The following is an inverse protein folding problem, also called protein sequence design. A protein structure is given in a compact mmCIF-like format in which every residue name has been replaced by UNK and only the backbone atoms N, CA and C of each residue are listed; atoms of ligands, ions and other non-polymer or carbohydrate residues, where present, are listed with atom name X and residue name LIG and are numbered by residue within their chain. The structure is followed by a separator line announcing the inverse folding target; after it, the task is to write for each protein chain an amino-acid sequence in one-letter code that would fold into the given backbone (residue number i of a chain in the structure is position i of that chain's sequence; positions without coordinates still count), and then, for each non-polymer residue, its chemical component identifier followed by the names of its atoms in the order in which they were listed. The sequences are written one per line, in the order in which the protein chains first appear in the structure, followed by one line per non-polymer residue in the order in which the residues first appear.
data_IF_428433090038
#
_entry.id   IF_428433090038
#
_cell.length_a   1.000
_cell.length_b   1.000
_cell.length_c   1.000
_cell.angle_alpha   90.00
_cell.angle_beta   90.00
_cell.angle_gamma   90.00
#
_symmetry.space_group_name_H-M   'P 1'
#
loop_
_entity.id
_entity.type
_entity.pdbx_description
1 polymer ?
#
# COMPACT_ATOMS: atom_id res chain seq x y z
N UNK A 1 15.86 37.83 12.73
CA UNK A 1 17.72 36.79 13.71
C UNK A 1 16.57 37.95 15.67
N UNK A 2 16.14 37.14 16.35
CA UNK A 2 16.21 37.70 17.59
C UNK A 2 16.81 37.15 18.79
N UNK A 3 17.47 38.35 19.46
CA UNK A 3 17.99 37.63 20.84
C UNK A 3 17.49 37.70 21.62
N UNK A 4 16.43 36.85 22.71
CA UNK A 4 16.63 37.06 23.96
C UNK A 4 17.21 36.64 25.16
N UNK A 5 17.47 37.47 25.71
CA UNK A 5 18.39 37.36 26.66
C UNK A 5 18.46 36.06 27.57
N UNK A 6 19.00 35.88 28.23
CA UNK A 6 18.82 34.23 29.39
C UNK A 6 18.64 35.09 30.56
N UNK A 7 17.67 35.02 31.18
CA UNK A 7 17.43 35.53 32.23
C UNK A 7 16.79 33.91 33.34
N UNK A 8 17.63 33.58 34.11
CA UNK A 8 17.98 32.52 34.59
C UNK A 8 16.86 31.77 35.66
N UNK A 9 15.97 32.84 35.76
CA UNK A 9 14.47 32.98 36.47
C UNK A 9 13.72 32.32 36.00
N UNK A 10 13.57 32.18 34.96
CA UNK A 10 12.26 32.08 33.72
C UNK A 10 12.65 30.21 33.76
N UNK A 11 11.56 29.32 34.75
CA UNK A 11 11.70 27.86 34.12
C UNK A 11 11.49 27.55 32.51
N UNK A 12 12.13 26.89 32.31
CA UNK A 12 11.94 26.19 30.45
C UNK A 12 10.16 26.10 30.14
N UNK A 13 9.00 26.27 31.08
CA UNK A 13 7.70 26.08 30.24
C UNK A 13 7.57 27.91 30.45
N UNK A 14 7.96 28.70 30.80
CA UNK A 14 7.48 29.89 31.11
C UNK A 14 8.60 30.56 29.69
N UNK A 15 9.79 30.55 29.45
CA UNK A 15 10.33 30.34 28.16
C UNK A 15 9.87 30.08 26.73
N UNK A 16 9.37 28.67 27.13
CA UNK A 16 8.51 28.33 25.88
C UNK A 16 7.32 28.89 25.76
N UNK A 17 6.19 28.99 26.67
CA UNK A 17 4.98 30.02 26.55
C UNK A 17 5.58 31.70 25.82
N UNK A 18 6.27 32.24 26.36
CA UNK A 18 6.50 33.47 25.53
C UNK A 18 7.28 33.24 24.29
N UNK A 19 8.19 32.22 23.94
CA UNK A 19 8.09 32.19 22.24
C UNK A 19 6.88 31.48 21.19
N UNK A 20 5.81 30.76 21.84
CA UNK A 20 4.69 30.37 21.09
C UNK A 20 3.85 32.07 21.44
N UNK A 21 3.88 32.61 21.76
CA UNK A 21 2.78 34.27 22.22
C UNK A 21 3.83 34.81 21.02
N UNK A 22 5.08 35.07 20.65
CA UNK A 22 5.94 36.21 20.26
C UNK A 22 5.58 35.24 18.82
N UNK A 23 5.31 34.19 18.38
CA UNK A 23 5.36 33.38 17.12
C UNK A 23 4.06 34.02 16.83
N UNK A 24 2.97 33.37 17.40
CA UNK A 24 1.28 34.31 16.71
C UNK A 24 1.32 35.49 16.75
N UNK A 25 1.41 36.27 17.68
CA UNK A 25 1.79 37.94 17.26
C UNK A 25 2.70 38.36 16.35
N UNK A 26 3.61 37.65 15.90
CA UNK A 26 4.22 38.15 14.59
C UNK A 26 3.53 36.99 13.17
N UNK A 27 2.90 36.23 13.76
CA UNK A 27 2.39 35.63 12.53
C UNK A 27 0.73 36.33 12.17
N UNK A 28 0.45 36.84 13.62
CA UNK A 28 -1.10 37.66 12.89
C UNK A 28 -0.12 39.05 12.52
N UNK A 29 -0.02 39.75 12.89
CA UNK A 29 0.96 41.03 12.34
C UNK A 29 1.57 40.91 11.00
N UNK A 30 1.89 40.08 10.24
CA UNK A 30 2.70 39.69 8.97
C UNK A 30 1.16 39.68 8.44
N UNK A 31 0.13 38.59 8.60
CA UNK A 31 -0.93 38.48 7.95
C UNK A 31 -2.73 39.02 8.45
N UNK A 32 -2.50 39.92 9.38
CA UNK A 32 -3.26 40.92 9.69
C UNK A 32 -3.18 42.06 9.35
N UNK A 33 -2.34 42.56 8.06
CA UNK A 33 -2.48 43.39 7.38
C UNK A 33 -3.78 43.58 6.03
N UNK A 34 -4.04 42.33 6.17
CA UNK A 34 -4.86 42.18 5.67
C UNK A 34 -6.50 41.84 6.95
N UNK A 35 -7.48 42.44 6.54
CA UNK A 35 -8.34 42.86 7.82
C UNK A 35 -9.49 41.46 7.94
N UNK A 36 -9.64 40.59 7.17
CA UNK A 36 -10.52 39.74 6.94
C UNK A 36 -9.60 38.15 7.09
N UNK A 37 -8.12 38.04 7.81
CA UNK A 37 -7.18 37.18 8.10
C UNK A 37 -6.78 37.03 9.77
N UNK A 38 -7.70 36.28 10.48
CA UNK A 38 -7.18 35.92 11.78
C UNK A 38 -6.66 34.23 12.08
N UNK A 39 -5.36 34.12 12.80
CA UNK A 39 -4.84 33.15 13.27
C UNK A 39 -5.22 32.45 14.93
N UNK A 40 -5.24 31.20 15.12
CA UNK A 40 -5.09 30.81 16.36
C UNK A 40 -4.32 29.29 16.26
N UNK A 41 -4.00 29.11 17.36
CA UNK A 41 -3.23 27.63 17.23
C UNK A 41 -3.63 26.64 18.79
N UNK A 42 -3.79 25.42 18.30
CA UNK A 42 -4.30 24.74 19.52
C UNK A 42 -3.04 23.83 20.06
N UNK A 43 -2.23 23.17 19.50
CA UNK A 43 -0.88 23.10 20.60
C UNK A 43 0.49 23.35 19.50
N UNK A 44 1.35 24.10 19.75
CA UNK A 44 2.98 24.27 19.40
C UNK A 44 3.91 23.46 20.41
N UNK A 45 4.53 22.82 19.63
CA UNK A 45 5.84 21.99 19.80
C UNK A 45 7.34 22.73 19.58
N UNK A 46 7.65 23.80 20.04
CA UNK A 46 9.14 24.27 19.62
C UNK A 46 10.11 22.95 19.84
N UNK A 47 11.44 22.75 18.78
CA UNK A 47 12.17 22.13 18.47
C UNK A 47 13.22 23.19 18.42
N UNK A 48 14.12 22.51 18.60
CA UNK A 48 15.84 23.12 19.06
C UNK A 48 16.70 22.37 18.61
N UNK A 49 16.93 22.36 17.22
CA UNK A 49 18.18 22.05 16.77
C UNK A 49 19.47 22.80 17.13
N UNK A 50 20.55 22.72 18.09
CA UNK A 50 21.80 23.50 18.11
C UNK A 50 21.67 24.61 18.99
N UNK A 51 20.45 24.88 19.85
CA UNK A 51 20.22 25.88 21.17
C UNK A 51 20.22 27.26 20.33
N UNK A 52 20.29 27.60 19.00
CA UNK A 52 20.16 28.90 18.11
C UNK A 52 19.20 28.86 17.25
N UNK A 53 18.42 27.88 17.05
CA UNK A 53 17.47 28.17 16.20
C UNK A 53 16.11 27.38 16.57
N UNK A 54 15.21 27.93 17.12
CA UNK A 54 14.19 27.14 18.03
C UNK A 54 13.14 27.39 16.45
N UNK A 55 12.81 26.22 15.95
CA UNK A 55 11.42 25.47 14.71
C UNK A 55 9.95 25.48 16.01
N UNK A 56 9.22 26.17 15.57
CA UNK A 56 7.84 25.95 16.19
C UNK A 56 6.66 25.13 15.37
N UNK A 57 6.47 24.09 15.37
CA UNK A 57 5.75 22.73 15.49
C UNK A 57 4.47 22.68 15.69
N UNK A 58 3.45 22.05 14.87
CA UNK A 58 1.89 22.20 15.93
C UNK A 58 0.89 22.90 14.78
N UNK A 59 -0.30 23.02 14.77
CA UNK A 59 -1.38 23.50 14.56
C UNK A 59 -1.81 24.47 14.43
N UNK A 60 -1.43 25.30 13.54
CA UNK A 60 -2.04 27.17 12.97
C UNK A 60 -3.15 27.10 12.15
N UNK A 61 -3.75 27.45 13.07
CA UNK A 61 -5.44 27.49 12.13
C UNK A 61 -5.52 29.19 11.40
N UNK A 62 -5.68 29.56 10.59
CA UNK A 62 -5.76 30.63 9.27
C UNK A 62 -7.29 30.65 9.23
N UNK A 63 -8.01 31.72 9.53
CA UNK A 63 -9.53 32.35 9.91
C UNK A 63 -9.50 33.01 8.88
N UNK A 64 -10.57 32.94 7.76
CA UNK A 64 -11.27 34.00 7.24
C UNK A 64 -12.30 34.53 7.34
N UNK A 65 -12.73 35.48 7.27
CA UNK A 65 -13.82 35.96 7.00
C UNK A 65 -14.68 37.39 5.89
N UNK A 66 -15.45 36.64 5.35
CA UNK A 66 -15.76 37.32 4.20
C UNK A 66 -17.69 37.12 4.15
N UNK A 67 -18.23 38.40 4.48
CA UNK A 67 -19.65 38.37 4.58
C UNK A 67 -20.52 37.36 5.60
N UNK A 68 -19.79 37.52 6.65
CA UNK A 68 -19.77 36.83 7.87
C UNK A 68 -20.04 35.31 7.45
N UNK A 69 -19.29 34.95 6.99
CA UNK A 69 -19.06 33.31 6.95
C UNK A 69 -17.41 33.43 7.19
N UNK A 70 -17.58 32.07 8.17
CA UNK A 70 -15.72 31.98 8.62
C UNK A 70 -15.11 30.78 8.01
N UNK A 71 -14.25 30.87 7.20
CA UNK A 71 -13.42 29.88 6.72
C UNK A 71 -12.18 29.72 7.00
N UNK A 72 -11.85 28.29 7.51
CA UNK A 72 -10.39 28.02 8.26
C UNK A 72 -9.66 27.01 7.33
N UNK A 73 -8.03 27.73 6.91
CA UNK A 73 -7.48 26.69 6.70
C UNK A 73 -6.34 26.21 7.97
N UNK A 74 -6.35 25.20 7.90
CA UNK A 74 -5.22 24.11 9.08
C UNK A 74 -4.22 23.69 8.55
N UNK A 75 -3.10 24.75 8.97
CA UNK A 75 -1.35 23.78 8.72
C UNK A 75 -1.81 23.09 10.05
N UNK A 76 -0.76 22.00 9.77
CA UNK A 76 0.01 21.02 10.90
C UNK A 76 0.54 20.97 10.19
N UNK A 77 1.57 21.13 11.31
CA UNK A 77 3.53 21.03 10.97
C UNK A 77 3.99 20.49 12.14
N UNK A 78 4.91 19.62 11.30
CA UNK A 78 6.09 18.70 12.48
C UNK A 78 7.54 19.24 11.50
N UNK A 79 8.38 18.47 12.75
CA UNK A 79 9.70 18.56 12.16
C UNK A 79 10.08 18.66 10.46
N UNK A 80 9.80 16.70 9.84
CA UNK A 80 9.90 16.48 8.59
C UNK A 80 8.74 16.81 7.56
N UNK A 81 7.29 17.21 7.81
CA UNK A 81 6.63 17.12 7.51
C UNK A 81 5.37 18.60 7.49
N UNK A 82 4.88 19.14 6.62
CA UNK A 82 4.16 19.86 6.70
C UNK A 82 2.16 19.42 5.73
N UNK A 83 1.52 19.83 6.46
CA UNK A 83 0.18 19.43 5.88
C UNK A 83 -0.54 20.62 5.51
N UNK A 84 -1.79 21.18 5.15
CA UNK A 84 -2.71 21.99 5.03
C UNK A 84 -4.35 21.30 4.60
N UNK A 85 -5.00 21.50 5.60
CA UNK A 85 -5.95 20.90 5.41
C UNK A 85 -7.63 21.99 5.53
N UNK A 86 -7.96 21.88 4.88
CA UNK A 86 -9.37 23.07 5.01
C UNK A 86 -10.70 22.69 6.01
N UNK A 87 -10.51 23.26 6.87
CA UNK A 87 -11.21 22.91 8.24
C UNK A 87 -12.85 23.13 7.89
N UNK A 88 -13.56 24.02 7.07
CA UNK A 88 -14.70 24.33 6.58
C UNK A 88 -14.86 23.18 5.42
N UNK A 89 -16.49 22.69 5.42
CA UNK A 89 -16.59 21.95 4.05
C UNK A 89 -17.37 23.24 3.34
N UNK A 90 -16.74 24.03 2.47
CA UNK A 90 -17.11 24.69 1.49
C UNK A 90 -17.55 23.83 0.55
N UNK A 91 -18.51 22.80 0.48
CA UNK A 91 -19.51 22.44 -0.84
C UNK A 91 -19.90 23.27 -1.61
N UNK A 92 -20.99 24.39 -0.91
CA UNK A 92 -21.27 25.14 -1.36
C UNK A 92 -20.67 26.39 -2.09
N UNK A 93 -20.40 26.17 -2.81
CA UNK A 93 -19.85 27.06 -3.61
C UNK A 93 -21.03 28.21 -4.21
N UNK A 94 -20.93 29.51 -3.33
CA UNK A 94 -21.76 30.30 -4.14
C UNK A 94 -21.62 30.58 -5.91
N UNK A 95 -22.64 30.57 -6.31
CA UNK A 95 -22.72 30.91 -7.76
C UNK A 95 -21.74 32.07 -8.08
N UNK A 96 -21.52 33.39 -6.76
CA UNK A 96 -20.62 34.49 -7.38
C UNK A 96 -19.81 34.45 -7.08
N UNK A 97 -18.86 32.93 -6.48
CA UNK A 97 -17.85 33.00 -6.82
C UNK A 97 -17.16 32.28 -7.94
N UNK A 98 -18.50 31.41 -8.49
CA UNK A 98 -17.98 30.36 -9.55
C UNK A 98 -17.95 31.50 -10.62
N UNK A 99 -18.94 32.58 -10.82
CA UNK A 99 -18.51 33.77 -11.78
C UNK A 99 -17.36 34.48 -11.84
N UNK A 100 -17.07 35.15 -10.01
CA UNK A 100 -15.64 35.63 -10.24
C UNK A 100 -14.72 34.43 -11.04
N UNK A 101 -14.43 33.51 -10.75
CA UNK A 101 -13.38 32.61 -11.38
C UNK A 101 -13.77 32.64 -12.76
N UNK A 102 -15.11 32.57 -13.47
CA UNK A 102 -15.24 32.61 -14.82
C UNK A 102 -14.98 33.81 -15.55
N UNK A 103 -14.60 35.13 -14.61
CA UNK A 103 -14.31 36.35 -15.34
C UNK A 103 -13.10 36.08 -15.34
N UNK A 104 -12.50 35.70 -14.32
CA UNK A 104 -10.78 35.84 -14.49
C UNK A 104 -10.15 34.61 -15.40
N UNK A 105 -11.08 33.62 -15.46
CA UNK A 105 -10.37 32.29 -16.15
C UNK A 105 -10.63 33.47 -18.01
N UNK A 106 -11.37 33.94 -18.19
CA UNK A 106 -12.08 34.89 -19.33
C UNK A 106 -10.85 35.51 -19.92
N UNK A 107 -10.19 36.79 -18.94
CA UNK A 107 -9.20 37.41 -18.51
C UNK A 107 -8.15 37.07 -19.07
N UNK A 108 -7.51 35.96 -18.57
CA UNK A 108 -6.66 35.26 -18.34
C UNK A 108 -6.35 34.22 -19.65
N UNK A 109 -7.26 33.78 -20.00
CA UNK A 109 -7.60 32.96 -21.39
C UNK A 109 -7.59 33.57 -22.57
N UNK A 110 -7.28 35.20 -22.74
CA UNK A 110 -6.69 35.86 -23.70
C UNK A 110 -5.47 36.31 -24.03
N UNK A 111 -5.08 36.16 -22.77
CA UNK A 111 -3.32 36.59 -22.51
C UNK A 111 -2.59 35.12 -22.90
N UNK A 112 -2.04 35.63 -24.13
CA UNK A 112 -1.15 34.81 -24.78
C UNK A 112 0.38 34.86 -24.37
N UNK A 113 0.22 34.72 -22.97
CA UNK A 113 1.86 34.54 -22.33
C UNK A 113 1.51 33.61 -21.31
N UNK A 114 3.01 32.95 -21.11
CA UNK A 114 3.04 32.07 -20.31
C UNK A 114 2.56 31.99 -18.77
N UNK A 115 2.65 32.97 -17.84
CA UNK A 115 1.89 33.48 -16.49
C UNK A 115 0.74 33.29 -16.93
N UNK A 116 -0.06 33.26 -17.90
CA UNK A 116 -1.43 33.67 -18.12
C UNK A 116 -2.20 32.32 -18.40
N UNK A 117 -1.35 31.20 -19.13
CA UNK A 117 -1.85 29.77 -19.39
C UNK A 117 -2.02 29.47 -18.66
N UNK A 118 -1.26 29.40 -17.44
CA UNK A 118 -0.74 28.86 -16.09
C UNK A 118 -2.09 28.96 -14.99
N UNK A 119 -2.18 30.09 -14.79
CA UNK A 119 -3.92 31.28 -14.60
C UNK A 119 -4.99 30.42 -14.96
N UNK A 120 -5.01 30.53 -16.09
CA UNK A 120 -6.18 30.43 -17.04
C UNK A 120 -6.16 28.80 -16.69
N UNK A 121 -5.36 27.32 -16.94
CA UNK A 121 -5.28 26.77 -16.77
C UNK A 121 -6.00 25.93 -15.34
N UNK A 122 -5.04 27.03 -14.33
CA UNK A 122 -5.43 26.55 -13.02
C UNK A 122 -7.36 27.10 -12.55
N UNK A 123 -7.54 28.11 -13.51
CA UNK A 123 -9.01 28.29 -13.07
C UNK A 123 -9.73 27.26 -13.71
N UNK A 124 -9.61 26.51 -14.53
CA UNK A 124 -10.32 26.19 -15.26
C UNK A 124 -10.48 24.50 -15.11
N UNK A 125 -9.38 24.34 -14.35
CA UNK A 125 -8.93 22.87 -13.31
C UNK A 125 -9.91 23.06 -11.83
N UNK A 126 -10.02 24.16 -11.47
CA UNK A 126 -10.86 24.65 -10.32
C UNK A 126 -12.57 24.48 -11.04
N UNK A 127 -12.93 25.40 -11.73
CA UNK A 127 -14.13 24.79 -12.51
C UNK A 127 -14.24 23.55 -12.82
N UNK A 128 -13.71 22.38 -13.42
CA UNK A 128 -13.86 21.24 -13.68
C UNK A 128 -13.66 20.32 -12.22
N UNK A 129 -13.32 20.78 -11.39
CA UNK A 129 -13.32 19.35 -10.29
C UNK A 129 -14.65 20.37 -9.27
N UNK A 130 -15.69 20.82 -9.65
CA UNK A 130 -16.73 20.92 -9.23
C UNK A 130 -17.70 20.14 -10.38
N UNK A 131 -17.18 19.69 -11.27
CA UNK A 131 -18.20 19.10 -12.05
C UNK A 131 -18.08 17.82 -11.60
N UNK A 132 -19.24 16.83 -11.01
CA UNK A 132 -19.68 15.96 -10.12
C UNK A 132 -18.99 14.65 -11.35
N UNK A 133 -17.41 14.26 -11.21
CA UNK A 133 -17.54 13.05 -11.91
C UNK A 133 -17.20 12.29 -11.35
N UNK A 134 -17.35 11.01 -11.33
CA UNK A 134 -16.95 9.61 -11.18
C UNK A 134 -15.49 9.59 -10.52
N UNK A 135 -15.67 8.48 -10.00
CA UNK A 135 -13.80 8.04 -9.41
C UNK A 135 -13.01 7.86 -10.85
N UNK A 136 -14.01 6.62 -11.54
CA UNK A 136 -13.78 6.27 -12.56
C UNK A 136 -13.18 7.44 -13.70
N UNK A 137 -13.46 8.42 -13.86
CA UNK A 137 -13.54 9.84 -14.49
C UNK A 137 -12.36 10.18 -14.06
N UNK A 138 -11.93 10.31 -12.60
CA UNK A 138 -10.89 11.06 -12.56
C UNK A 138 -9.92 10.13 -12.34
N UNK A 139 -9.64 8.87 -12.04
CA UNK A 139 -8.78 7.60 -13.02
C UNK A 139 -8.34 7.96 -13.84
N UNK A 140 -9.29 7.82 -15.10
CA UNK A 140 -8.94 8.20 -16.60
C UNK A 140 -8.24 9.22 -16.91
N UNK A 141 -8.94 10.55 -16.12
CA UNK A 141 -8.11 11.68 -16.85
C UNK A 141 -6.53 11.61 -16.36
N UNK A 142 -6.11 10.96 -15.26
CA UNK A 142 -5.31 10.83 -14.55
C UNK A 142 -4.21 10.29 -15.39
N UNK A 143 -4.66 9.51 -15.72
CA UNK A 143 -3.81 8.11 -16.45
C UNK A 143 -3.72 8.68 -17.94
N UNK A 144 -4.16 9.68 -18.17
CA UNK A 144 -3.89 9.71 -19.52
C UNK A 144 -2.44 11.27 -19.31
N UNK A 145 -2.68 11.76 -17.80
CA UNK A 145 -1.83 12.23 -17.87
C UNK A 145 -0.45 12.00 -17.07
N UNK A 146 -0.30 10.73 -16.47
CA UNK A 146 0.86 10.02 -16.54
C UNK A 146 1.17 9.36 -17.70
N UNK A 147 0.30 8.89 -18.66
CA UNK A 147 1.39 8.50 -19.89
C UNK A 147 1.97 9.58 -20.26
N UNK A 148 2.31 10.67 -20.42
CA UNK A 148 2.65 11.89 -21.10
C UNK A 148 4.01 11.73 -20.76
N UNK A 149 4.70 12.76 -21.61
CA UNK A 149 5.95 12.37 -21.22
C UNK A 149 6.79 13.88 -20.91
N UNK A 150 5.66 15.07 -20.67
CA UNK A 150 5.58 16.15 -19.47
C UNK A 150 4.58 15.73 -18.49
N UNK A 151 4.57 14.83 -17.78
CA UNK A 151 4.02 14.47 -16.29
C UNK A 151 4.54 15.52 -15.01
N UNK A 152 5.51 16.08 -14.87
CA UNK A 152 5.45 17.15 -14.20
C UNK A 152 4.75 18.36 -14.17
N UNK A 153 4.17 18.83 -15.71
CA UNK A 153 3.56 19.62 -15.87
C UNK A 153 2.36 19.53 -16.07
N UNK A 154 1.67 18.44 -16.32
CA UNK A 154 0.54 18.01 -16.21
C UNK A 154 0.03 18.03 -14.68
N UNK A 155 0.58 17.25 -13.86
CA UNK A 155 0.05 17.26 -12.31
C UNK A 155 0.03 18.44 -11.98
N UNK A 156 1.34 19.11 -11.45
CA UNK A 156 1.18 20.26 -11.44
C UNK A 156 0.08 21.58 -12.10
N UNK A 157 -0.75 21.10 -13.22
CA UNK A 157 -1.60 21.96 -13.72
C UNK A 157 -3.25 20.91 -13.42
N UNK A 158 -3.34 20.17 -12.78
CA UNK A 158 -4.04 19.44 -12.21
C UNK A 158 -4.57 20.27 -10.46
N UNK A 159 -3.79 20.73 -10.33
CA UNK A 159 -3.75 21.79 -9.06
C UNK A 159 -4.12 20.25 -7.54
N UNK A 160 -5.11 20.93 -6.95
CA UNK A 160 -5.28 20.60 -5.80
C UNK A 160 -5.82 18.89 -5.84
N UNK A 161 -5.15 17.69 -5.39
CA UNK A 161 -5.45 15.93 -5.40
C UNK A 161 -6.14 15.79 -4.33
N UNK A 162 -7.38 15.64 -3.52
CA UNK A 162 -7.45 15.49 -2.68
C UNK A 162 -7.45 13.86 -2.26
N UNK A 163 -8.39 13.18 -3.37
CA UNK A 163 -8.97 11.85 -3.61
C UNK A 163 -7.59 10.80 -3.45
N UNK A 164 -7.47 9.82 -2.19
CA UNK A 164 -6.61 9.18 -1.48
C UNK A 164 -6.37 8.31 -2.88
N UNK A 165 -7.28 7.55 -3.90
CA UNK A 165 -7.17 6.89 -4.95
C UNK A 165 -6.45 7.46 -6.26
N UNK A 166 -6.44 8.65 -6.28
CA UNK A 166 -5.56 9.77 -7.23
C UNK A 166 -4.19 9.23 -6.74
N UNK A 167 -3.98 9.83 -5.55
CA UNK A 167 -3.29 10.06 -4.97
C UNK A 167 -2.46 8.91 -5.02
N UNK A 168 -2.71 7.43 -4.40
CA UNK A 168 -2.03 5.99 -4.68
C UNK A 168 -1.93 6.08 -6.65
N UNK A 169 -2.60 6.18 -7.00
CA UNK A 169 -2.15 5.76 -8.34
C UNK A 169 -1.23 7.14 -8.70
N UNK A 170 -0.99 8.28 -8.10
CA UNK A 170 0.24 8.51 -8.73
C UNK A 170 1.70 8.37 -8.21
N UNK A 171 1.54 7.93 -7.19
CA UNK A 171 2.82 7.68 -6.28
C UNK A 171 2.99 6.09 -7.03
N UNK A 172 1.78 5.00 -7.00
CA UNK A 172 2.45 3.35 -7.71
C UNK A 172 2.78 3.75 -8.93
N UNK A 173 2.26 4.83 -9.94
CA UNK A 173 2.65 4.97 -11.55
C UNK A 173 4.15 5.14 -11.20
N UNK A 174 4.93 6.83 -10.49
CA UNK A 174 6.15 6.80 -9.84
C UNK A 174 7.12 5.38 -9.75
N UNK A 175 6.54 4.75 -8.48
CA UNK A 175 7.13 3.73 -8.10
C UNK A 175 7.65 2.53 -9.22
N UNK A 176 6.60 2.50 -10.52
CA UNK A 176 6.80 1.42 -11.37
C UNK A 176 7.50 1.85 -12.48
N UNK A 177 7.63 3.05 -12.58
CA UNK A 177 7.72 3.61 -14.10
C UNK A 177 8.90 4.49 -14.06
N UNK A 178 9.72 5.14 -12.72
CA UNK A 178 10.44 6.28 -12.42
C UNK A 178 11.33 5.40 -12.18
N UNK A 179 11.30 3.75 -11.55
CA UNK A 179 12.28 3.70 -10.10
C UNK A 179 14.30 3.66 -11.00
N UNK A 180 14.59 3.88 -11.84
CA UNK A 180 15.91 3.61 -12.40
C UNK A 180 16.03 5.36 -12.63
N UNK A 181 15.37 6.19 -12.83
CA UNK A 181 15.34 7.61 -13.11
C UNK A 181 15.38 8.22 -12.14
N UNK A 182 15.42 8.36 -10.86
CA UNK A 182 15.29 8.87 -9.34
C UNK A 182 15.79 10.50 -9.51
N UNK A 183 16.61 10.48 -10.39
CA UNK A 183 17.61 11.82 -10.36
C UNK A 183 17.20 12.97 -10.70
N UNK A 184 15.65 12.70 -10.66
CA UNK A 184 14.74 13.75 -11.53
C UNK A 184 14.06 14.46 -10.08
N UNK A 185 14.77 15.83 -9.60
CA UNK A 185 14.40 16.40 -8.35
C UNK A 185 12.73 16.65 -8.48
N UNK A 186 11.84 16.82 -9.52
CA UNK A 186 10.92 17.46 -9.63
C UNK A 186 9.75 16.01 -9.58
N UNK A 187 9.20 15.72 -9.70
CA UNK A 187 8.46 14.41 -9.59
C UNK A 187 8.53 13.50 -8.41
N UNK A 188 10.04 13.52 -8.13
CA UNK A 188 10.14 12.92 -6.70
C UNK A 188 9.41 14.26 -5.27
N UNK A 189 9.89 15.67 -5.75
CA UNK A 189 9.21 16.18 -4.95
C UNK A 189 7.85 16.35 -5.02
N UNK A 190 7.08 16.25 -6.12
CA UNK A 190 5.66 16.01 -5.80
C UNK A 190 5.49 14.83 -5.26
N UNK A 191 6.02 13.75 -5.41
CA UNK A 191 5.42 12.20 -4.63
C UNK A 191 5.63 12.65 -3.32
N UNK A 192 6.96 13.37 -2.75
CA UNK A 192 7.00 13.93 -1.26
C UNK A 192 5.69 14.74 -1.03
N UNK A 193 5.71 15.50 -1.15
CA UNK A 193 3.97 16.51 -0.80
C UNK A 193 3.03 15.79 -1.09
N UNK A 194 2.88 14.41 -1.61
CA UNK A 194 1.89 14.33 -1.75
C UNK A 194 1.65 13.28 -0.53
N UNK A 195 2.60 12.42 -0.47
CA UNK A 195 2.60 11.52 0.71
C UNK A 195 2.65 12.63 2.22
N UNK A 196 3.28 13.57 2.39
CA UNK A 196 4.05 14.65 3.39
C UNK A 196 1.73 15.51 3.31
N UNK A 197 1.31 15.35 2.31
CA UNK A 197 0.18 16.19 2.78
C UNK A 197 -0.84 14.81 3.09
N UNK A 198 -0.93 14.20 2.71
CA UNK A 198 -1.65 12.80 3.40
C UNK A 198 -1.72 12.23 4.71
N UNK A 199 -2.61 12.36 5.49
CA UNK A 199 -2.57 12.25 7.24
C UNK A 199 -2.71 10.59 7.21
N UNK A 200 -1.63 9.79 7.25
CA UNK A 200 -0.89 8.72 7.13
C UNK A 200 -1.47 7.70 8.65
N UNK A 201 -2.27 8.86 9.38
CA UNK A 201 -2.74 8.18 10.91
C UNK A 201 -4.03 7.29 10.43
N UNK A 202 -4.40 7.11 9.38
CA UNK A 202 -5.47 6.47 9.19
C UNK A 202 -5.24 5.10 8.71
N UNK A 203 -5.23 3.78 8.84
CA UNK A 203 -5.47 2.75 8.59
C UNK A 203 -5.68 2.38 7.51
N UNK A 204 -6.87 2.72 6.87
CA UNK A 204 -7.74 2.63 5.35
C UNK A 204 -6.21 3.28 4.23
N UNK A 205 -6.03 4.62 4.60
CA UNK A 205 -4.82 5.25 3.76
C UNK A 205 -3.71 4.65 3.88
N UNK A 206 -3.21 4.43 5.30
CA UNK A 206 -1.90 3.43 4.82
C UNK A 206 -1.84 1.94 4.48
N UNK A 207 -2.89 1.60 4.09
CA UNK A 207 -2.83 0.30 3.72
C UNK A 207 -3.18 0.57 1.95
N UNK A 208 -3.24 1.63 1.29
CA UNK A 208 -3.44 1.80 -0.04
C UNK A 208 -1.90 2.37 -0.44
N UNK A 209 -1.29 3.61 -0.03
CA UNK A 209 -0.65 4.35 -0.51
C UNK A 209 1.13 3.32 0.30
N UNK A 210 1.44 3.06 0.90
CA UNK A 210 2.49 2.50 1.64
C UNK A 210 2.83 1.55 1.17
N UNK A 211 2.45 0.49 0.79
CA UNK A 211 3.19 -0.80 0.00
C UNK A 211 3.48 -0.55 -1.14
N UNK A 212 3.14 -0.13 -1.96
CA UNK A 212 4.39 0.63 -3.31
C UNK A 212 5.52 1.10 -2.91
N UNK A 213 5.79 1.97 -1.72
CA UNK A 213 6.94 2.73 -1.35
C UNK A 213 7.77 1.97 -0.72
N UNK A 214 7.28 1.18 0.38
CA UNK A 214 8.06 0.26 1.22
C UNK A 214 8.72 -0.65 0.01
N UNK A 215 8.08 -1.16 -1.05
CA UNK A 215 8.97 -2.00 -2.17
C UNK A 215 9.62 -1.47 -2.80
N UNK A 216 9.63 -0.20 -2.67
CA UNK A 216 10.95 0.98 -3.60
C UNK A 216 12.25 0.50 -2.89
N UNK A 217 13.37 0.20 -4.02
CA UNK A 217 14.58 -0.25 -3.61
C UNK A 217 15.37 0.84 -2.55
N UNK A 218 15.23 2.21 -3.28
CA UNK A 218 15.91 3.34 -2.68
C UNK A 218 14.71 4.60 -1.62
N UNK A 219 14.01 3.57 -1.05
CA UNK A 219 12.85 4.35 -0.23
C UNK A 219 13.39 4.85 0.83
N UNK A 220 14.58 4.42 1.53
CA UNK A 220 14.93 5.12 3.18
C UNK A 220 15.76 6.64 2.12
N UNK A 221 16.00 6.65 1.24
CA UNK A 221 16.91 7.87 0.65
C UNK A 221 15.99 8.87 0.21
N UNK A 222 14.75 8.49 -0.66
CA UNK A 222 13.78 9.07 -1.39
C UNK A 222 12.49 9.43 -0.43
N UNK A 223 12.50 8.84 0.92
CA UNK A 223 11.49 8.97 1.64
C UNK A 223 11.89 9.08 3.44
N UNK A 224 13.17 9.52 3.62
CA UNK A 224 13.38 9.72 4.90
C UNK A 224 12.70 10.48 6.11
N UNK A 225 11.77 11.40 5.46
CA UNK A 225 10.83 12.04 5.96
C UNK A 225 9.44 11.74 6.68
N UNK A 226 9.62 10.63 5.98
CA UNK A 226 8.10 9.83 6.49
C UNK A 226 8.51 9.89 8.15
N UNK A 227 7.24 10.18 8.58
CA UNK A 227 7.33 9.63 10.33
C UNK A 227 6.75 7.97 10.63
N UNK A 228 6.77 7.63 9.58
CA UNK A 228 5.97 6.00 9.84
C UNK A 228 7.18 5.27 9.23
N UNK A 229 7.21 4.16 10.35
CA UNK A 229 8.33 3.37 10.17
C UNK A 229 8.29 2.02 9.11
N UNK A 230 8.47 2.21 8.15
CA UNK A 230 8.35 1.40 6.48
C UNK A 230 8.93 0.12 7.10
N UNK A 231 9.91 -0.47 8.11
CA UNK A 231 10.55 -1.16 8.07
C UNK A 231 10.10 -2.07 9.21
N UNK A 232 9.13 -1.68 9.92
CA UNK A 232 8.51 -2.15 10.91
C UNK A 232 6.59 -2.30 11.02
N UNK A 233 6.61 -2.09 9.78
CA UNK A 233 5.16 -1.86 9.18
C UNK A 233 4.18 -3.16 9.80
N UNK A 234 3.03 -2.98 10.72
CA UNK A 234 2.54 -4.26 11.21
C UNK A 234 2.02 -5.16 10.01
N UNK A 235 2.12 -6.05 10.37
CA UNK A 235 1.99 -7.79 9.58
C UNK A 235 0.74 -7.24 9.07
N UNK A 236 -0.71 -7.07 10.05
CA UNK A 236 -1.42 -6.56 9.69
C UNK A 236 -2.27 -5.65 8.16
N UNK A 237 -0.93 -5.06 8.29
CA UNK A 237 -1.23 -4.20 7.29
C UNK A 237 -0.26 -4.46 5.66
N UNK A 238 -0.17 -5.72 6.02
CA UNK A 238 0.31 -5.83 4.77
C UNK A 238 -0.34 -7.99 4.50
N UNK A 239 -1.33 -7.71 3.64
CA UNK A 239 -2.01 -8.92 3.48
C UNK A 239 -2.21 -9.44 1.78
N UNK A 240 -2.57 -10.62 1.25
CA UNK A 240 -2.52 -11.22 0.58
C UNK A 240 -3.36 -10.05 -0.71
N UNK A 241 -4.21 -8.88 -0.06
CA UNK A 241 -4.75 -7.94 -0.97
C UNK A 241 -4.17 -6.59 -1.42
N UNK A 242 -2.78 -6.40 -0.77
CA UNK A 242 -1.58 -5.52 -0.68
C UNK A 242 -1.24 -6.43 -1.68
N UNK A 243 -0.72 -7.22 -1.77
CA UNK A 243 0.29 -8.64 -3.01
C UNK A 243 -0.84 -7.87 -4.78
N UNK A 244 -2.56 -8.57 -4.36
CA UNK A 244 -2.92 -8.55 -5.43
C UNK A 244 -3.24 -6.84 -5.70
N UNK A 245 -3.60 -6.01 -4.96
CA UNK A 245 -3.30 -4.55 -5.82
C UNK A 245 -2.05 -3.52 -6.62
N UNK A 246 -1.16 -4.53 -5.49
CA UNK A 246 0.58 -3.86 -6.13
C UNK A 246 0.69 -4.55 -7.82
N UNK A 247 0.09 -5.61 -8.53
CA UNK A 247 -0.09 -6.82 -9.24
C UNK A 247 -0.85 -6.11 -10.09
N UNK A 248 -1.99 -5.86 -9.90
CA UNK A 248 -3.15 -5.29 -10.41
C UNK A 248 -2.74 -4.02 -10.52
N UNK A 249 -1.85 -2.84 -10.18
CA UNK A 249 -1.81 -1.36 -10.48
C UNK A 249 0.06 -1.76 -11.34
N UNK A 250 0.55 -3.02 -11.73
CA UNK A 250 2.02 -2.87 -12.35
C UNK A 250 1.01 -3.52 -13.78
N UNK A 251 0.30 -4.22 -13.88
CA UNK A 251 -0.59 -4.58 -14.38
C UNK A 251 -1.50 -3.38 -15.44
N UNK A 252 -1.82 -2.77 -14.52
CA UNK A 252 -2.79 -1.40 -14.96
C UNK A 252 -1.68 -0.31 -15.54
N UNK A 253 -0.38 0.01 -15.09
CA UNK A 253 0.45 0.86 -15.76
C UNK A 253 1.07 0.39 -17.11
N UNK A 254 0.76 -0.49 -17.77
CA UNK A 254 0.71 -1.48 -18.99
C UNK A 254 2.75 -0.85 -18.98
N UNK A 255 3.55 -1.85 -18.07
CA UNK A 255 4.80 -2.31 -18.31
C UNK A 255 5.11 -3.70 -19.25
N UNK A 256 6.42 -3.21 -19.47
CA UNK A 256 7.76 -4.43 -20.29
C UNK A 256 7.01 -5.64 -19.23
N UNK A 257 7.29 -6.89 -20.38
CA UNK A 257 7.24 -8.28 -19.56
C UNK A 257 8.55 -8.11 -18.43
N UNK A 258 9.70 -7.40 -18.76
CA UNK A 258 11.09 -7.98 -18.04
C UNK A 258 10.57 -6.59 -16.83
N UNK A 259 10.40 -5.44 -17.40
CA UNK A 259 9.76 -4.58 -16.25
C UNK A 259 8.99 -5.36 -14.87
N UNK A 260 8.24 -6.37 -15.21
CA UNK A 260 7.10 -6.76 -14.15
C UNK A 260 7.85 -7.86 -13.29
N UNK A 261 8.59 -8.82 -14.05
CA UNK A 261 9.85 -9.84 -13.70
C UNK A 261 10.36 -8.75 -12.71
N UNK A 262 10.94 -7.82 -13.06
CA UNK A 262 12.11 -7.30 -12.15
C UNK A 262 11.34 -6.70 -10.87
N UNK A 263 10.05 -5.52 -11.34
CA UNK A 263 9.08 -5.24 -9.72
C UNK A 263 8.99 -6.64 -9.01
N UNK A 264 8.66 -7.81 -9.45
CA UNK A 264 8.23 -9.37 -8.41
C UNK A 264 8.91 -9.03 -8.19
N UNK A 265 10.47 -9.68 -9.21
CA UNK A 265 11.26 -10.11 -7.96
C UNK A 265 12.10 -8.76 -6.55
N UNK A 266 11.58 -7.71 -6.97
CA UNK A 266 11.99 -6.61 -5.67
C UNK A 266 11.00 -7.13 -4.45
N UNK A 267 9.55 -7.32 -4.86
CA UNK A 267 8.58 -7.67 -4.28
C UNK A 267 9.03 -8.77 -3.22
N UNK A 268 9.46 -9.64 -4.49
CA UNK A 268 10.10 -10.80 -3.37
C UNK A 268 11.20 -10.78 -2.36
N UNK A 269 12.17 -10.06 -2.67
CA UNK A 269 13.12 -10.02 -1.80
C UNK A 269 12.78 -9.23 -0.67
N UNK A 270 12.49 -8.02 -0.60
CA UNK A 270 11.65 -7.36 0.50
C UNK A 270 10.71 -8.22 1.26
N UNK A 271 10.17 -8.70 0.54
CA UNK A 271 8.94 -9.90 1.73
C UNK A 271 10.06 -11.25 1.88
N UNK A 272 11.07 -11.48 1.65
CA UNK A 272 11.71 -12.67 2.62
C UNK A 272 12.76 -11.74 3.55
N UNK A 273 13.14 -10.64 3.32
CA UNK A 273 13.67 -9.98 4.14
C UNK A 273 12.61 -9.62 5.49
N UNK A 274 11.79 -9.47 5.32
CA UNK A 274 10.50 -9.22 6.44
C UNK A 274 10.15 -10.68 6.80
N UNK A 275 10.64 -11.67 6.43
CA UNK A 275 10.40 -13.43 6.66
C UNK A 275 8.54 -13.49 6.58
N UNK A 276 8.04 -13.00 7.13
CA UNK A 276 6.41 -13.50 8.18
C UNK A 276 5.31 -12.66 6.51
N UNK A 277 6.03 -11.73 5.88
CA UNK A 277 5.55 -11.25 4.69
C UNK A 277 5.17 -12.08 3.33
N UNK A 278 6.02 -13.03 2.95
CA UNK A 278 6.23 -14.33 2.00
C UNK A 278 5.02 -15.18 2.41
N UNK A 279 4.27 -14.99 3.40
CA UNK A 279 3.02 -15.77 3.55
C UNK A 279 1.31 -15.55 2.61
N UNK A 280 2.10 -13.85 1.93
CA UNK A 280 1.07 -13.27 1.55
C UNK A 280 0.80 -13.49 0.06
N UNK A 281 2.05 -14.76 -0.42
CA UNK A 281 1.75 -15.15 -1.74
C UNK A 281 1.34 -16.54 -1.99
N UNK A 282 0.57 -16.84 -0.38
CA UNK A 282 -0.08 -18.39 -0.21
C UNK A 282 -1.61 -18.29 -0.46
N UNK A 283 -2.14 -16.83 -0.64
CA UNK A 283 -4.00 -17.19 -0.65
C UNK A 283 -4.56 -17.16 -2.46
N UNK A 284 -5.60 -17.55 -2.00
CA UNK A 284 -6.09 -17.24 -3.03
C UNK A 284 -6.28 -16.03 -4.26
N UNK A 285 -6.07 -14.81 -3.66
CA UNK A 285 -5.94 -13.69 -4.14
C UNK A 285 -4.60 -13.49 -4.64
N UNK A 286 -3.50 -14.06 -4.23
CA UNK A 286 -2.06 -13.83 -4.92
C UNK A 286 -2.20 -14.66 -6.09
N UNK A 287 -2.96 -16.07 -5.84
CA UNK A 287 -3.18 -17.22 -6.98
C UNK A 287 -3.46 -16.61 -8.19
N UNK A 288 -4.82 -16.24 -8.09
CA UNK A 288 -5.45 -15.18 -9.08
C UNK A 288 -4.45 -14.28 -9.78
N UNK A 289 -4.28 -13.56 -8.86
CA UNK A 289 -3.12 -11.94 -9.49
C UNK A 289 -2.50 -12.43 -10.03
N UNK A 290 -1.53 -13.63 -9.93
CA UNK A 290 -0.11 -14.50 -10.49
C UNK A 290 -0.86 -14.98 -11.80
N UNK A 291 -1.48 -16.55 -11.62
CA UNK A 291 -1.95 -17.37 -12.62
C UNK A 291 -3.02 -17.03 -13.81
N UNK A 292 -3.97 -15.99 -12.86
CA UNK A 292 -4.98 -15.88 -13.84
C UNK A 292 -4.59 -14.32 -14.77
N UNK A 293 -4.37 -12.75 -14.03
CA UNK A 293 -4.18 -11.77 -14.64
C UNK A 293 -2.87 -12.04 -15.07
N UNK A 294 -1.86 -12.22 -14.39
CA UNK A 294 -0.04 -11.86 -15.19
C UNK A 294 -0.27 -12.74 -16.21
N UNK A 295 -0.80 -14.15 -16.15
CA UNK A 295 -1.15 -14.80 -17.31
C UNK A 295 -1.64 -14.55 -18.36
N UNK A 296 -2.77 -13.70 -18.33
CA UNK A 296 -3.72 -13.46 -19.53
C UNK A 296 -2.88 -12.53 -20.16
N UNK A 297 -1.96 -11.32 -19.14
CA UNK A 297 -1.79 -10.49 -20.03
C UNK A 297 -0.52 -10.53 -20.68
N UNK A 298 0.50 -11.19 -19.94
CA UNK A 298 1.33 -11.47 -20.46
C UNK A 298 2.52 -13.27 -20.96
N UNK A 299 1.40 -13.76 -20.97
CA UNK A 299 1.62 -15.32 -21.19
C UNK A 299 1.67 -16.60 -20.77
N UNK A 300 2.11 -17.48 -20.83
CA UNK A 300 2.45 -18.96 -19.73
C UNK A 300 4.01 -18.35 -19.33
N UNK A 301 4.94 -17.69 -20.41
CA UNK A 301 6.37 -17.76 -20.25
C UNK A 301 6.72 -16.87 -19.07
N UNK A 302 5.74 -16.01 -18.91
CA UNK A 302 6.08 -14.73 -17.71
C UNK A 302 5.55 -15.61 -16.28
N UNK A 303 4.93 -16.46 -16.52
CA UNK A 303 4.76 -17.54 -15.17
C UNK A 303 5.94 -18.53 -14.96
N UNK A 304 6.22 -18.98 -15.77
CA UNK A 304 7.88 -19.41 -15.90
C UNK A 304 8.75 -18.91 -15.13
N UNK A 305 9.20 -17.41 -15.46
CA UNK A 305 10.24 -16.89 -14.57
C UNK A 305 9.99 -16.33 -13.10
N UNK A 306 8.33 -16.29 -13.22
CA UNK A 306 8.29 -16.23 -11.79
C UNK A 306 8.53 -16.95 -10.69
N UNK A 307 7.93 -18.46 -11.49
CA UNK A 307 8.48 -19.51 -10.37
C UNK A 307 9.92 -19.71 -10.37
N UNK A 308 10.37 -19.81 -11.66
CA UNK A 308 11.75 -19.41 -11.60
C UNK A 308 12.63 -18.75 -10.20
N UNK A 309 11.77 -17.11 -10.75
CA UNK A 309 12.59 -15.95 -9.54
C UNK A 309 12.18 -16.42 -8.38
N UNK A 310 11.01 -16.47 -7.90
CA UNK A 310 10.34 -16.99 -6.27
C UNK A 310 11.64 -18.17 -5.87
N UNK A 311 12.34 -19.11 -6.94
CA UNK A 311 13.04 -20.36 -6.68
C UNK A 311 14.40 -19.85 -6.26
N UNK A 312 15.16 -19.11 -7.62
CA UNK A 312 16.55 -18.35 -6.72
C UNK A 312 16.28 -16.88 -5.67
N UNK A 313 15.21 -16.54 -5.94
CA UNK A 313 15.91 -15.44 -4.02
C UNK A 313 15.42 -16.32 -3.46
N UNK A 314 14.43 -17.17 -3.30
CA UNK A 314 14.13 -18.18 -1.60
C UNK A 314 15.03 -19.34 -1.37
N UNK A 315 16.36 -19.39 -2.11
CA UNK A 315 16.94 -20.19 -2.52
C UNK A 315 17.46 -20.97 -0.89
N UNK A 316 17.69 -19.64 0.15
CA UNK A 316 17.93 -19.85 1.84
C UNK A 316 17.06 -21.04 2.75
N UNK A 317 18.05 -22.22 3.41
CA UNK A 317 17.28 -23.11 3.96
C UNK A 317 16.07 -23.04 4.50
N UNK A 318 16.40 -21.77 5.53
CA UNK A 318 15.06 -21.43 6.31
C UNK A 318 13.54 -20.96 5.58
N UNK A 319 13.99 -20.63 4.55
CA UNK A 319 12.44 -19.84 3.62
C UNK A 319 11.97 -20.90 2.70
N UNK A 320 13.10 -22.25 2.23
CA UNK A 320 12.60 -23.18 1.35
C UNK A 320 11.30 -23.81 1.74
N UNK A 321 11.13 -23.96 3.33
CA UNK A 321 9.49 -24.72 3.44
C UNK A 321 8.29 -23.19 3.81
N UNK A 322 8.37 -22.29 3.64
CA UNK A 322 7.50 -21.13 3.30
C UNK A 322 7.25 -21.57 1.62
N UNK A 323 7.89 -21.28 1.28
CA UNK A 323 8.46 -21.12 -0.20
C UNK A 323 6.93 -22.54 -1.16
N UNK A 324 7.84 -23.76 -0.41
CA UNK A 324 6.91 -25.40 -0.46
C UNK A 324 5.40 -24.84 -0.16
N UNK A 325 4.94 -24.44 1.10
CA UNK A 325 3.87 -24.10 1.57
C UNK A 325 2.38 -23.08 0.69
N UNK A 326 3.49 -22.11 0.17
CA UNK A 326 3.10 -21.33 -0.83
C UNK A 326 2.66 -22.34 -2.60
N UNK A 327 3.69 -22.75 -2.69
CA UNK A 327 3.36 -23.31 -3.98
C UNK A 327 2.78 -24.65 -3.90
N UNK A 328 2.28 -25.14 -2.38
CA UNK A 328 1.37 -26.19 -2.27
C UNK A 328 -0.23 -25.68 -2.58
N UNK A 329 -0.18 -24.29 -1.93
CA UNK A 329 -1.39 -23.45 -1.26
C UNK A 329 -1.66 -23.16 -2.98
N UNK A 330 -0.77 -22.75 -3.79
CA UNK A 330 -1.15 -22.44 -5.28
C UNK A 330 -1.67 -23.57 -6.26
N UNK A 331 -0.94 -25.26 -5.73
CA UNK A 331 -1.59 -26.18 -6.43
C UNK A 331 -3.17 -26.59 -6.23
N UNK A 332 -3.09 -26.60 -4.63
CA UNK A 332 -5.03 -26.25 -4.27
C UNK A 332 -5.46 -25.35 -5.19
N UNK A 333 -4.91 -24.68 -5.40
CA UNK A 333 -6.06 -23.38 -5.90
C UNK A 333 -6.44 -24.11 -7.27
N UNK A 334 -5.08 -24.64 -8.05
CA UNK A 334 -5.06 -24.73 -9.54
C UNK A 334 -6.17 -25.59 -9.93
N UNK A 335 -5.88 -27.18 -8.97
CA UNK A 335 -6.37 -28.19 -8.98
C UNK A 335 -8.33 -27.74 -9.06
N UNK A 336 -8.59 -26.59 -7.61
CA UNK A 336 -10.10 -26.29 -7.94
C UNK A 336 -10.79 -25.19 -7.94
N UNK A 337 -9.66 -24.46 -9.21
CA UNK A 337 -9.94 -23.54 -9.71
C UNK A 337 -11.64 -23.80 -10.73
N UNK A 338 -12.48 -22.85 -11.14
CA UNK A 338 -13.07 -23.05 -12.20
C UNK A 338 -12.96 -23.44 -13.20
N UNK A 339 -12.08 -22.35 -13.49
CA UNK A 339 -10.99 -22.10 -15.04
C UNK A 339 -10.05 -22.97 -14.79
N UNK A 340 -10.26 -24.49 -14.87
CA UNK A 340 -8.71 -25.04 -14.98
C UNK A 340 -8.15 -25.06 -15.94
N UNK A 341 -6.74 -25.10 -15.78
CA UNK A 341 -5.68 -25.57 -16.35
C UNK A 341 -4.43 -26.33 -16.15
N UNK A 342 -4.18 -27.29 -17.19
CA UNK A 342 -3.27 -28.41 -16.49
C UNK A 342 -1.77 -27.89 -16.81
N UNK A 343 -1.63 -26.87 -17.71
CA UNK A 343 -0.67 -26.52 -18.01
C UNK A 343 0.23 -25.91 -16.35
N UNK A 344 -0.69 -24.80 -15.88
CA UNK A 344 -0.41 -24.33 -14.53
C UNK A 344 -0.35 -25.12 -13.54
N UNK A 345 -0.94 -25.92 -13.56
CA UNK A 345 -0.73 -28.02 -12.33
C UNK A 345 0.70 -28.27 -12.60
N UNK A 346 0.81 -28.47 -13.66
CA UNK A 346 2.12 -29.28 -13.96
C UNK A 346 3.31 -28.16 -13.86
N UNK A 347 2.89 -26.73 -13.95
CA UNK A 347 4.37 -25.69 -14.02
C UNK A 347 4.07 -25.87 -12.37
N UNK A 348 3.33 -25.60 -11.40
CA UNK A 348 3.62 -25.74 -9.58
C UNK A 348 4.06 -26.84 -9.32
N UNK A 349 3.89 -28.23 -9.79
CA UNK A 349 4.12 -28.77 -9.54
C UNK A 349 5.44 -29.73 -9.79
N UNK A 350 5.79 -28.92 -10.94
CA UNK A 350 7.58 -29.22 -11.46
C UNK A 350 8.33 -28.26 -10.21
N UNK A 351 8.04 -27.04 -9.62
CA UNK A 351 9.02 -26.72 -8.46
C UNK A 351 8.40 -26.96 -7.08
N UNK A 352 7.16 -27.22 -6.50
CA UNK A 352 6.84 -28.22 -6.06
C UNK A 352 7.82 -28.91 -5.04
N UNK A 353 8.26 -28.95 -4.30
CA UNK A 353 8.97 -30.42 -3.46
C UNK A 353 8.23 -30.54 -1.90
N UNK A 354 7.02 -31.68 -2.06
CA UNK A 354 6.72 -32.31 -0.96
C UNK A 354 7.07 -32.73 0.11
N UNK A 355 8.05 -33.34 -0.18
CA UNK A 355 9.11 -33.20 1.26
C UNK A 355 9.03 -32.24 2.65
N UNK A 356 9.24 -31.01 1.67
CA UNK A 356 9.20 -29.71 2.19
C UNK A 356 8.32 -29.14 3.21
N UNK A 357 7.32 -29.59 2.35
CA UNK A 357 5.87 -29.05 2.77
C UNK A 357 5.69 -29.13 4.56
N UNK A 358 5.51 -27.83 5.69
CA UNK A 358 6.22 -27.57 6.65
C UNK A 358 4.47 -29.06 7.41
N UNK A 359 4.55 -29.64 8.24
CA UNK A 359 3.60 -30.52 8.52
C UNK A 359 2.62 -29.57 9.56
N UNK A 360 3.51 -28.33 10.09
CA UNK A 360 2.74 -27.66 10.85
C UNK A 360 1.65 -26.76 9.98
N UNK A 361 2.00 -26.33 8.66
CA UNK A 361 0.86 -25.91 7.85
C UNK A 361 -0.12 -26.55 7.79
N UNK A 362 0.23 -27.84 7.23
CA UNK A 362 -0.88 -29.09 6.90
C UNK A 362 -1.95 -29.20 7.91
N UNK A 363 -1.44 -28.95 9.34
CA UNK A 363 -1.73 -28.99 10.56
C UNK A 363 -3.04 -27.86 10.50
N UNK A 364 -2.17 -26.88 10.19
CA UNK A 364 -3.44 -25.52 10.98
C UNK A 364 -4.10 -25.62 9.74
N UNK A 365 -4.12 -25.48 8.11
CA UNK A 365 -5.19 -25.60 7.23
C UNK A 365 -5.96 -26.97 7.21
N UNK A 366 -5.97 -28.14 8.20
CA UNK A 366 -6.20 -29.21 8.22
C UNK A 366 -7.69 -28.70 7.36
N UNK A 367 -8.77 -28.24 7.59
CA UNK A 367 -9.97 -28.08 7.30
C UNK A 367 -10.18 -27.93 6.26
N UNK A 368 -9.54 -26.78 5.19
CA UNK A 368 -9.32 -26.65 4.21
C UNK A 368 -8.94 -27.51 3.21
N UNK A 369 -8.01 -27.84 3.36
CA UNK A 369 -6.89 -29.01 2.73
C UNK A 369 -7.93 -30.38 2.72
N UNK A 370 -8.60 -30.59 3.47
CA UNK A 370 -10.00 -31.65 3.58
C UNK A 370 -10.73 -31.51 2.58
N UNK A 371 -11.10 -30.09 3.06
CA UNK A 371 -12.77 -30.05 1.81
C UNK A 371 -12.42 -29.97 0.59
N UNK A 372 -10.74 -29.56 0.33
CA UNK A 372 -10.27 -29.43 -1.22
C UNK A 372 -9.68 -31.16 -1.41
N UNK A 373 -9.74 -31.66 -0.77
CA UNK A 373 -8.68 -33.25 -0.80
C UNK A 373 -9.60 -34.12 -2.49
N UNK A 374 -10.79 -34.02 -2.28
CA UNK A 374 -10.98 -35.13 -3.28
C UNK A 374 -11.02 -34.35 -5.00
N UNK A 375 -11.37 -32.88 -4.61
CA UNK A 375 -10.80 -32.46 -6.32
C UNK A 375 -9.44 -32.48 -6.51
N UNK A 376 -8.73 -32.18 -5.32
CA UNK A 376 -7.29 -32.04 -5.59
C UNK A 376 -6.86 -33.64 -6.32
N UNK A 377 -7.15 -34.50 -5.48
CA UNK A 377 -6.62 -36.18 -6.11
C UNK A 377 -8.13 -36.50 -7.09
N UNK A 378 -8.59 -35.68 -7.58
CA UNK A 378 -9.14 -35.91 -9.12
C UNK A 378 -8.30 -35.76 -10.10
N UNK A 379 -7.47 -34.32 -9.78
CA UNK A 379 -7.08 -33.62 -10.74
C UNK A 379 -5.57 -34.61 -10.43
N UNK A 380 -5.09 -34.68 -9.66
CA UNK A 380 -3.84 -35.04 -9.92
C UNK A 380 -3.79 -36.57 -10.67
N UNK A 381 -4.75 -37.44 -10.22
CA UNK A 381 -5.09 -38.34 -10.76
C UNK A 381 -5.28 -38.92 -12.61
N UNK A 382 -6.08 -37.31 -13.14
CA UNK A 382 -6.34 -37.08 -14.07
C UNK A 382 -5.21 -36.64 -14.85
N UNK A 383 -4.15 -35.88 -14.10
CA UNK A 383 -3.12 -35.57 -15.23
C UNK A 383 -1.58 -35.96 -14.68
N UNK A 384 -1.81 -37.65 -13.93
CA UNK A 384 -0.95 -38.49 -13.44
C UNK A 384 0.12 -38.82 -14.64
N UNK A 385 0.04 -39.10 -15.89
CA UNK A 385 0.95 -39.38 -16.98
C UNK A 385 1.80 -37.99 -17.03
N UNK A 386 1.58 -37.02 -16.83
CA UNK A 386 2.15 -35.89 -16.97
C UNK A 386 3.25 -35.39 -15.95
N UNK A 387 2.63 -35.78 -14.76
CA UNK A 387 3.08 -35.20 -13.59
C UNK A 387 4.24 -36.87 -12.59
N UNK A 388 3.58 -38.17 -12.93
CA UNK A 388 4.56 -39.10 -12.82
C UNK A 388 4.70 -39.68 -13.96
N UNK A 389 6.42 -39.81 -13.94
CA UNK A 389 6.96 -40.28 -15.17
C UNK A 389 7.35 -41.87 -14.44
N UNK A 390 6.78 -42.50 -14.46
CA UNK A 390 6.89 -44.07 -14.49
C UNK A 390 7.77 -44.78 -13.96
N UNK A 391 9.09 -44.97 -15.43
CA UNK A 391 10.53 -44.77 -15.39
C UNK A 391 11.19 -44.29 -14.47
N UNK A 392 10.79 -42.89 -13.65
CA UNK A 392 11.87 -42.10 -12.69
C UNK A 392 11.60 -42.60 -11.14
N UNK A 393 12.04 -43.08 -10.41
CA UNK A 393 11.62 -43.54 -8.77
C UNK A 393 11.49 -42.21 -8.59
N UNK A 394 12.43 -41.49 -8.86
CA UNK A 394 12.35 -40.00 -7.83
C UNK A 394 10.83 -39.46 -8.48
N UNK A 395 10.59 -38.90 -9.71
CA UNK A 395 9.16 -39.14 -9.86
C UNK A 395 7.91 -39.36 -9.40
N UNK A 396 8.28 -40.87 -9.12
CA UNK A 396 7.16 -41.71 -8.71
C UNK A 396 6.75 -41.27 -7.28
N UNK A 397 7.81 -41.63 -6.48
CA UNK A 397 8.05 -40.83 -5.05
C UNK A 397 7.31 -39.53 -5.11
N UNK A 398 8.15 -38.40 -5.44
CA UNK A 398 7.69 -37.27 -5.42
C UNK A 398 5.48 -37.49 -5.38
N UNK A 399 5.51 -37.54 -6.52
CA UNK A 399 3.93 -37.71 -6.94
C UNK A 399 3.34 -38.74 -5.51
N UNK A 400 3.47 -39.61 -5.32
CA UNK A 400 2.89 -40.66 -3.83
C UNK A 400 3.03 -39.83 -2.84
N UNK A 401 4.16 -38.79 -2.64
CA UNK A 401 4.43 -37.95 -1.25
C UNK A 401 3.41 -36.89 -1.52
N UNK A 402 2.95 -36.38 -2.54
CA UNK A 402 2.37 -35.50 -3.07
C UNK A 402 0.80 -36.21 -2.84
N UNK A 403 0.49 -37.18 -3.28
CA UNK A 403 -0.99 -37.91 -3.24
C UNK A 403 -1.01 -38.02 -1.15
N UNK A 404 -0.29 -38.74 -1.00
CA UNK A 404 -0.24 -38.95 0.63
C UNK A 404 -0.55 -38.09 1.51
N UNK A 405 -0.12 -36.18 1.50
CA UNK A 405 -0.78 -35.65 1.97
C UNK A 405 -2.35 -35.48 2.12
N UNK A 406 -3.27 -36.24 0.88
CA UNK A 406 -4.71 -35.96 0.47
C UNK A 406 -5.61 -37.38 0.62
N UNK A 407 -5.10 -38.52 0.71
CA UNK A 407 -5.43 -39.68 0.65
C UNK A 407 -6.36 -39.67 1.91
N UNK A 408 -5.40 -39.71 3.38
CA UNK A 408 -6.17 -39.43 4.94
C UNK A 408 -7.26 -39.02 5.29
N UNK A 409 -7.18 -37.86 4.43
CA UNK A 409 -8.39 -37.28 4.92
C UNK A 409 -9.49 -37.23 3.89
N UNK A 410 -9.61 -38.56 3.30
CA UNK A 410 -11.21 -38.70 2.51
C UNK A 410 -11.52 -39.70 3.96
N UNK A 411 -10.84 -40.58 4.56
CA UNK A 411 -11.02 -41.95 5.41
C UNK A 411 -11.85 -40.87 6.54
N UNK A 412 -11.97 -39.88 7.10
CA UNK A 412 -12.53 -39.23 7.99
C UNK A 412 -14.20 -38.87 7.62
N UNK A 413 -14.61 -39.40 6.51
CA UNK A 413 -16.34 -39.35 6.00
C UNK A 413 -17.15 -40.57 6.97
N UNK A 414 -16.42 -41.68 7.12
CA UNK A 414 -17.21 -42.37 7.19
C UNK A 414 -17.03 -42.88 8.65
N UNK A 415 -15.97 -42.42 10.02
CA UNK A 415 -15.61 -43.11 11.34
C UNK A 415 -16.35 -41.61 12.02
N UNK A 416 -17.99 -41.77 12.03
CA UNK A 416 -18.44 -41.50 13.54
C UNK A 416 -17.60 -42.10 14.94
N UNK A 417 -17.16 -40.90 15.09
CA UNK A 417 -16.63 -41.55 16.61
C UNK A 417 -18.12 -41.76 17.39
N UNK A 418 -17.85 -42.75 17.40
CA UNK A 418 -18.58 -43.33 18.57
C UNK A 418 -18.04 -42.97 19.78
N UNK A 419 -18.95 -42.40 20.66
CA UNK A 419 -18.66 -42.07 22.10
C UNK A 419 -18.79 -43.57 22.99
N UNK A 420 -17.91 -44.57 22.80
CA UNK A 420 -17.38 -45.46 23.58
C UNK A 420 -16.70 -46.12 23.74
N UNK A 421 -15.41 -45.86 24.10
CA UNK A 421 -14.38 -46.50 25.09
C UNK A 421 -13.67 -45.25 25.53
N UNK A 422 -14.04 -44.63 26.37
CA UNK A 422 -13.05 -43.71 27.52
C UNK A 422 -13.03 -45.04 28.85
N UNK A 423 -11.66 -44.91 29.30
CA UNK A 423 -11.26 -46.30 30.29
C UNK A 423 -11.83 -45.34 30.99
N UNK A 424 -12.86 -46.27 31.86
CA UNK A 424 -13.42 -45.44 33.48
C UNK A 424 -12.31 -45.58 34.40
N UNK A 425 -11.59 -43.97 34.56
CA UNK A 425 -11.29 -43.54 35.60
C UNK A 425 -12.25 -43.39 36.75
N UNK A 426 -12.09 -44.66 37.73
CA UNK A 426 -12.28 -44.35 39.00
C UNK A 426 -12.14 -43.20 40.03
N UNK A 427 -13.22 -42.54 40.17
CA UNK A 427 -13.08 -41.47 41.17
C UNK A 427 -13.23 -42.23 42.36
N UNK A 428 -11.81 -42.07 42.95
CA UNK A 428 -12.46 -42.50 44.46
C UNK A 428 -12.70 -41.28 45.50
N UNK A 429 -13.47 -41.02 45.79
CA UNK A 429 -13.90 -40.08 47.00
C UNK A 429 -14.52 -40.93 47.89
N UNK A 430 -13.00 -40.52 48.95
CA UNK A 430 -12.99 -40.46 50.28
C UNK A 430 -12.35 -39.59 50.79
N UNK A 431 -12.30 -38.94 51.46
CA UNK A 431 -13.83 -38.64 52.76
C UNK A 431 -13.16 -37.68 53.53
N UNK A 432 -13.38 -35.88 53.40
CA UNK A 432 -13.38 -35.00 54.78
C UNK A 432 -14.19 -35.61 55.61
N UNK A 433 -13.45 -35.90 57.15
CA UNK A 433 -13.34 -34.54 57.89
C UNK A 433 -12.51 -34.83 58.93
N UNK A 434 -12.76 -33.67 59.58
CA UNK A 434 -13.00 -32.32 60.05
C UNK A 434 -11.99 -31.17 60.19
#
# INVERSE_FOLDING_TARGET
TIHISRNPKNTNIERMKKLQELFLNTLNYCLAGNHQISSSTSLLIPHSANNQIIDIFGNITLVFERNNKKESIKLISFPTQSSFILLSEFKDYSEDIKNEIKGLNEKYSSTNKYTGNIISNYLNNTLESHKKKTLEQNLSILNNALKNENIQNRLFLYGYIDDIDCKTAIINYFCITNRDRVRNSQLLCIIKNIIGNTLIHNLGDRMKLLPQIIYFTEHKEHFSNLEYDLENMPITEIDAGVLKGLIDTILYTNCSKEAFIEHFSYFLKKSIHYKKELKIFGGLESFNAIFTKVGQKYGFSVLKKVMQRMKEECAEPNVMPTLNNIWFSWLCCACTNAEYNPMIVNLIYTHLDPIHISCWYIAQNSIIIKSMSKQVLSVLEKEKESLCIENNPVSKQKYENLTSIFKPRLDTEMGGLRLSELPSRKRNIHGNPV
#
